data_IF_197886782265
#
_entry.id   IF_197886782265
#
_cell.length_a   1.000
_cell.length_b   1.000
_cell.length_c   1.000
_cell.angle_alpha   90.00
_cell.angle_beta   90.00
_cell.angle_gamma   90.00
#
_symmetry.space_group_name_H-M   'P 1'
#
loop_
_entity.id
_entity.type
_entity.pdbx_description
1 polymer ?
#
# COMPACT_ATOMS: atom_id res chain seq x y z
N UNK A 1 -4.05 0.03 -10.36
CA UNK A 1 -2.16 0.59 -9.54
C UNK A 1 -1.48 -0.65 -10.56
N UNK A 2 -0.14 -0.60 -10.67
CA UNK A 2 0.64 -1.45 -11.27
C UNK A 2 -0.03 -2.75 -11.76
N UNK A 3 -0.44 -3.53 -12.96
CA UNK A 3 -0.98 -4.45 -13.20
C UNK A 3 -0.02 -6.03 -12.44
N UNK A 4 1.29 -5.93 -12.12
CA UNK A 4 2.10 -7.30 -11.89
C UNK A 4 1.74 -6.68 -9.89
N UNK A 5 1.60 -5.70 -9.70
CA UNK A 5 1.21 -5.36 -8.38
C UNK A 5 -0.15 -5.81 -7.43
N UNK A 6 -0.90 -6.06 -8.83
CA UNK A 6 -2.64 -5.83 -8.17
C UNK A 6 -2.81 -7.72 -8.88
N UNK A 7 -1.34 -8.53 -9.11
CA UNK A 7 -1.69 -9.45 -9.38
C UNK A 7 -1.05 -10.42 -7.68
N UNK A 8 0.16 -9.80 -7.55
CA UNK A 8 0.67 -10.19 -6.73
C UNK A 8 -0.11 -9.96 -4.88
N UNK A 9 -0.97 -8.61 -4.97
CA UNK A 9 -1.99 -8.73 -4.03
C UNK A 9 -2.86 -9.84 -4.37
N UNK A 10 -3.66 -10.01 -5.19
CA UNK A 10 -4.23 -11.40 -5.29
C UNK A 10 -4.25 -12.50 -4.69
N UNK A 11 -2.50 -13.02 -5.29
CA UNK A 11 -1.88 -13.85 -4.89
C UNK A 11 -1.61 -14.23 -3.35
N UNK A 12 -1.36 -13.11 -2.33
CA UNK A 12 -0.97 -13.29 -1.49
C UNK A 12 -1.63 -12.86 -0.09
N UNK A 13 -2.85 -11.89 -0.67
CA UNK A 13 -3.66 -11.28 0.51
C UNK A 13 -4.76 -11.35 0.04
N UNK A 14 -6.19 -11.45 0.96
CA UNK A 14 -7.33 -11.04 0.39
C UNK A 14 -7.75 -10.03 0.29
N UNK A 15 -7.30 -9.05 0.41
CA UNK A 15 -7.52 -7.89 -0.18
C UNK A 15 -6.61 -6.26 0.91
N UNK A 16 -6.55 -5.28 0.34
CA UNK A 16 -5.99 -4.62 1.55
C UNK A 16 -6.96 -4.06 2.04
N UNK A 17 -6.04 -3.38 3.64
CA UNK A 17 -7.24 -3.19 4.37
C UNK A 17 -7.15 -1.22 4.32
N UNK A 18 -7.85 -0.84 5.22
CA UNK A 18 -8.50 0.89 5.00
C UNK A 18 -6.98 1.70 5.42
N UNK A 19 -6.55 1.32 6.03
CA UNK A 19 -5.03 1.78 6.04
C UNK A 19 -4.22 1.95 5.33
N UNK A 20 -4.09 0.60 4.60
CA UNK A 20 -3.21 0.32 3.20
C UNK A 20 -3.56 1.07 2.04
N UNK A 21 -4.93 0.75 2.01
CA UNK A 21 -5.76 2.09 0.50
C UNK A 21 -5.20 3.25 0.63
N UNK A 22 -5.67 3.67 2.08
CA UNK A 22 -5.18 5.45 2.23
C UNK A 22 -4.09 5.98 2.14
N UNK A 23 -3.09 5.03 3.02
CA UNK A 23 -1.98 5.17 2.45
C UNK A 23 -1.32 5.32 1.00
N UNK A 24 -1.81 4.65 0.40
CA UNK A 24 -1.55 4.22 -1.05
C UNK A 24 -2.30 5.36 -1.99
N UNK A 25 -3.54 5.88 -1.55
CA UNK A 25 -3.94 6.76 -2.59
C UNK A 25 -2.95 8.07 -1.68
N UNK A 26 -2.70 8.29 -0.62
CA UNK A 26 -2.34 9.61 -0.25
C UNK A 26 -0.63 10.01 -0.95
N UNK A 27 -0.04 8.41 -0.47
CA UNK A 27 1.38 8.58 -1.10
C UNK A 27 1.39 8.66 -3.05
N UNK A 28 0.54 7.95 -3.47
CA UNK A 28 0.47 8.17 -4.97
C UNK A 28 -0.14 9.68 -5.46
N UNK A 29 -0.71 10.08 -4.62
CA UNK A 29 -0.89 11.47 -4.81
C UNK A 29 0.07 12.73 -4.47
N UNK A 30 1.54 12.40 -4.70
CA UNK A 30 2.63 12.82 -4.21
C UNK A 30 2.85 13.90 -2.75
N UNK A 31 1.54 13.18 -1.51
CA UNK A 31 2.19 13.91 -0.61
C UNK A 31 3.09 13.05 0.44
N UNK A 32 3.73 13.81 1.43
CA UNK A 32 4.19 13.21 2.31
C UNK A 32 3.58 12.89 3.34
N UNK A 33 3.54 11.19 4.01
CA UNK A 33 1.77 11.22 4.80
C UNK A 33 2.81 10.02 5.73
N UNK A 34 2.73 10.42 7.25
CA UNK A 34 2.93 10.29 8.58
C UNK A 34 1.84 8.90 8.70
N UNK A 35 2.12 7.55 8.82
CA UNK A 35 1.30 6.40 9.26
C UNK A 35 2.05 6.36 10.96
N UNK A 36 0.70 6.65 11.35
CA UNK A 36 0.34 5.79 13.25
C UNK A 36 -0.69 5.12 13.20
N UNK A 37 -0.26 3.15 13.30
CA UNK A 37 -0.82 2.69 13.72
C UNK A 37 0.10 1.34 14.40
N UNK A 38 -0.53 0.28 15.40
CA UNK A 38 0.15 -0.33 16.27
C UNK A 38 0.55 -1.29 15.20
N UNK A 39 1.56 -2.35 15.99
CA UNK A 39 2.45 -3.46 14.95
C UNK A 39 1.22 -4.14 14.39
N UNK A 40 1.42 -5.30 13.68
CA UNK A 40 0.21 -6.17 13.22
C UNK A 40 -0.47 -5.36 12.15
N UNK A 41 -1.04 -4.50 12.04
CA UNK A 41 -2.05 -3.79 11.08
C UNK A 41 -1.93 -3.27 9.46
N UNK A 42 0.04 -4.16 9.35
CA UNK A 42 0.00 -3.81 8.00
C UNK A 42 0.88 -2.32 7.43
N UNK A 43 1.56 -1.79 8.62
CA UNK A 43 2.07 -0.62 8.33
C UNK A 43 2.92 -0.48 7.29
N UNK A 44 3.82 -1.42 7.17
CA UNK A 44 4.76 -1.57 6.16
C UNK A 44 4.42 -1.95 4.73
N UNK A 45 3.76 -2.69 4.90
CA UNK A 45 2.72 -2.87 2.78
C UNK A 45 2.37 -1.44 2.76
N UNK A 46 1.60 -0.73 4.01
CA UNK A 46 1.09 1.11 3.33
C UNK A 46 2.10 1.87 3.29
N UNK A 47 3.23 1.85 3.60
CA UNK A 47 4.37 2.50 3.20
C UNK A 47 4.86 1.60 1.96
N UNK A 48 4.88 0.88 1.29
CA UNK A 48 5.75 -0.06 0.51
C UNK A 48 4.99 -0.43 -0.34
N UNK A 49 3.70 -0.23 -0.84
CA UNK A 49 2.60 -1.10 -1.61
C UNK A 49 2.48 0.40 -2.44
N UNK A 50 2.22 1.89 -2.23
CA UNK A 50 3.11 3.00 -3.86
C UNK A 50 4.25 3.16 -4.07
N UNK A 51 5.10 2.36 -2.92
CA UNK A 51 6.63 2.67 -3.81
C UNK A 51 6.93 1.77 -4.99
N UNK A 52 6.06 0.30 -4.56
CA UNK A 52 6.21 -0.98 -5.56
C UNK A 52 5.27 -0.13 -7.07
N UNK A 53 4.32 0.00 -6.57
CA UNK A 53 3.41 0.60 -7.82
C UNK A 53 4.38 1.82 -8.50
N UNK A 54 5.30 2.48 -8.19
CA UNK A 54 6.26 3.44 -9.33
C UNK A 54 7.04 2.98 -9.52
N UNK A 55 7.45 2.43 -9.29
CA UNK A 55 8.99 1.44 -10.06
C UNK A 55 8.70 0.18 -11.40
N UNK A 56 7.31 -0.14 -10.84
CA UNK A 56 7.02 -1.18 -11.56
C UNK A 56 5.87 -0.37 -12.97
#
# INVERSE_FOLDING_TARGET
MHPLLERAIEEKFEGLNELQIRAFEEVSAGKSVLIVAPTGSGKTEAAVLPVFNAIL
#
